data_IF_560609021131
#
_entry.id   IF_560609021131
#
_cell.length_a   1.000
_cell.length_b   1.000
_cell.length_c   1.000
_cell.angle_alpha   90.00
_cell.angle_beta   90.00
_cell.angle_gamma   90.00
#
_symmetry.space_group_name_H-M   'P 1'
#
loop_
_entity.id
_entity.type
_entity.pdbx_description
1 polymer ?
#
# COMPACT_ATOMS: atom_id res chain seq x y z
N UNK A 1 -5.11 18.87 -14.74
CA UNK A 1 -6.05 17.54 -14.20
C UNK A 1 -6.53 17.43 -13.22
N UNK A 2 -7.72 17.99 -12.29
CA UNK A 2 -7.95 17.38 -11.28
C UNK A 2 -8.40 16.47 -10.52
N UNK A 3 -7.54 15.68 -10.03
CA UNK A 3 -8.06 14.65 -9.29
C UNK A 3 -8.78 14.61 -7.87
N UNK A 4 -9.94 14.47 -7.85
CA UNK A 4 -10.77 15.21 -6.57
C UNK A 4 -10.57 14.29 -5.65
N UNK A 5 -9.36 15.28 -5.12
CA UNK A 5 -9.59 14.91 -3.46
C UNK A 5 -10.71 15.00 -2.49
N UNK A 6 -12.17 14.18 -2.79
CA UNK A 6 -12.94 14.22 -1.67
C UNK A 6 -13.66 12.93 -1.76
N UNK A 7 -12.85 11.69 -1.21
CA UNK A 7 -13.41 10.50 -0.79
C UNK A 7 -12.14 9.76 -0.05
N UNK A 8 -11.11 10.91 0.67
CA UNK A 8 -10.47 10.03 1.85
C UNK A 8 -10.17 11.00 3.19
N UNK A 9 -11.42 10.50 3.61
CA UNK A 9 -11.57 10.65 5.42
C UNK A 9 -12.53 9.54 5.72
N UNK A 10 -12.87 8.81 5.84
CA UNK A 10 -14.47 8.30 6.55
C UNK A 10 -13.82 6.44 6.58
N UNK A 11 -13.53 5.97 6.33
CA UNK A 11 -13.19 4.08 6.67
C UNK A 11 -12.62 3.77 7.98
N UNK A 12 -11.96 4.88 7.76
CA UNK A 12 -10.91 5.18 9.30
C UNK A 12 -11.37 5.53 10.66
N UNK A 13 -12.61 6.02 10.86
CA UNK A 13 -13.30 6.62 12.06
C UNK A 13 -15.01 5.86 11.53
N UNK A 14 -14.94 4.99 11.76
CA UNK A 14 -16.60 3.73 12.30
C UNK A 14 -16.35 3.85 13.71
N UNK A 15 -17.01 4.49 14.81
CA UNK A 15 -16.36 5.01 15.83
C UNK A 15 -17.01 3.31 16.27
N UNK A 16 -16.87 2.95 17.61
CA UNK A 16 -17.27 1.85 18.42
C UNK A 16 -18.72 1.70 18.82
N UNK A 17 -19.14 2.90 19.18
CA UNK A 17 -20.49 3.35 19.12
C UNK A 17 -21.46 2.66 17.77
N UNK A 18 -21.01 3.45 16.51
CA UNK A 18 -21.59 2.66 15.61
C UNK A 18 -21.29 1.34 15.42
N UNK A 19 -20.57 0.71 15.77
CA UNK A 19 -20.59 -0.97 15.79
C UNK A 19 -21.16 -1.60 16.50
N UNK A 20 -21.87 -1.38 17.80
CA UNK A 20 -22.12 -1.04 19.07
C UNK A 20 -23.96 -1.36 18.44
N UNK A 21 -24.32 -0.64 17.52
CA UNK A 21 -25.82 -0.62 17.43
C UNK A 21 -26.36 -1.38 16.87
N UNK A 22 -25.47 -1.76 16.10
CA UNK A 22 -25.89 -2.67 14.57
C UNK A 22 -26.59 -4.32 14.93
N UNK A 23 -27.01 -5.30 14.15
CA UNK A 23 -27.47 -6.06 14.69
C UNK A 23 -26.15 -7.07 13.98
N UNK A 24 -26.25 -8.81 14.48
CA UNK A 24 -25.05 -9.65 13.89
C UNK A 24 -25.00 -10.03 13.18
N UNK A 25 -25.75 -9.69 11.87
CA UNK A 25 -25.23 -9.98 10.32
C UNK A 25 -24.53 -8.48 9.78
N UNK A 26 -25.41 -7.71 10.51
CA UNK A 26 -24.83 -5.99 10.34
C UNK A 26 -23.28 -6.16 10.45
N UNK A 27 -23.49 -6.63 11.22
CA UNK A 27 -21.50 -6.43 11.90
C UNK A 27 -20.60 -7.45 11.35
N UNK A 28 -21.30 -8.67 10.87
CA UNK A 28 -20.35 -9.61 10.12
C UNK A 28 -19.77 -9.16 8.86
N UNK A 29 -21.25 -8.56 8.31
CA UNK A 29 -20.60 -7.68 6.73
C UNK A 29 -20.09 -6.71 7.10
N UNK A 30 -20.22 -5.71 7.90
CA UNK A 30 -19.30 -4.64 7.44
C UNK A 30 -17.65 -4.89 8.27
N UNK A 31 -17.71 -6.13 9.20
CA UNK A 31 -16.25 -6.78 9.39
C UNK A 31 -15.68 -6.97 8.43
N UNK A 32 -16.64 -8.13 7.62
CA UNK A 32 -15.55 -8.59 6.31
C UNK A 32 -15.10 -6.86 5.29
N UNK A 33 -16.10 -6.08 5.24
CA UNK A 33 -16.24 -4.72 4.13
C UNK A 33 -14.85 -4.42 4.67
N UNK A 34 -14.72 -4.16 6.00
CA UNK A 34 -13.33 -3.35 6.53
C UNK A 34 -12.38 -4.08 6.65
N UNK A 35 -12.17 -5.00 6.79
CA UNK A 35 -11.39 -6.13 6.01
C UNK A 35 -10.43 -6.26 4.72
N UNK A 36 -11.49 -6.16 3.89
CA UNK A 36 -11.13 -5.55 2.60
C UNK A 36 -11.08 -4.32 2.19
N UNK A 37 -11.64 -3.28 2.62
CA UNK A 37 -10.96 -2.18 2.38
C UNK A 37 -9.66 -1.48 3.15
N UNK A 38 -9.24 -2.03 4.28
CA UNK A 38 -8.01 -2.17 4.69
C UNK A 38 -7.25 -2.87 3.98
N UNK A 39 -6.95 -4.41 3.31
CA UNK A 39 -6.24 -4.73 2.82
C UNK A 39 -6.38 -3.86 1.38
N UNK A 40 -6.94 -3.58 0.86
CA UNK A 40 -6.92 -2.16 -0.35
C UNK A 40 -5.95 -1.14 0.15
N UNK A 41 -6.06 -0.37 1.26
CA UNK A 41 -5.21 0.66 1.32
C UNK A 41 -3.91 0.09 1.98
N UNK A 42 -3.70 -1.08 2.34
CA UNK A 42 -2.40 -1.17 2.62
C UNK A 42 -1.52 -1.50 1.00
N UNK A 43 -2.45 -2.11 0.58
CA UNK A 43 -1.69 -1.74 -1.17
C UNK A 43 -1.55 -0.93 -1.41
N UNK A 44 -2.20 0.28 -1.38
CA UNK A 44 -1.75 1.53 -2.29
C UNK A 44 -0.83 2.19 -1.35
N UNK A 45 -1.06 2.01 0.28
CA UNK A 45 0.93 2.79 0.91
C UNK A 45 1.60 1.77 0.21
N UNK A 46 1.73 0.54 0.35
CA UNK A 46 2.89 0.02 -0.43
C UNK A 46 3.31 0.42 -2.01
N UNK A 47 2.13 0.68 -2.88
CA UNK A 47 2.57 1.34 -4.48
C UNK A 47 3.04 2.61 -3.63
N UNK A 48 2.52 3.06 -3.18
CA UNK A 48 3.20 4.83 -3.19
C UNK A 48 4.62 4.80 -2.50
N UNK A 49 4.74 4.00 -1.15
CA UNK A 49 6.08 3.88 -1.14
C UNK A 49 7.53 3.21 -2.02
N UNK A 50 6.84 1.99 -2.53
CA UNK A 50 7.51 1.51 -3.78
C UNK A 50 7.90 2.63 -4.64
N UNK A 51 6.69 3.26 -5.33
CA UNK A 51 6.80 4.39 -6.21
C UNK A 51 7.89 5.12 -5.60
N UNK A 52 7.72 6.03 -4.97
CA UNK A 52 8.63 7.69 -4.31
C UNK A 52 9.80 6.54 -3.87
N UNK A 53 10.06 5.23 -3.32
CA UNK A 53 11.65 4.51 -3.41
C UNK A 53 12.33 4.95 -4.71
N UNK A 54 11.53 3.68 -5.38
CA UNK A 54 11.99 3.07 -6.66
C UNK A 54 12.35 4.50 -7.64
N UNK A 55 11.50 5.53 -7.47
CA UNK A 55 11.62 6.55 -8.51
C UNK A 55 12.97 7.48 -8.09
N UNK A 56 13.08 7.86 -6.94
CA UNK A 56 14.45 8.00 -6.65
C UNK A 56 15.86 7.28 -6.76
N UNK A 57 15.51 6.14 -6.43
CA UNK A 57 16.47 5.02 -6.83
C UNK A 57 17.63 5.07 -8.26
N UNK A 58 16.63 4.54 -9.09
CA UNK A 58 16.42 4.34 -10.51
C UNK A 58 16.47 5.52 -11.75
N UNK A 59 15.24 7.07 -11.45
CA UNK A 59 15.27 7.91 -12.05
C UNK A 59 15.91 8.88 -12.06
N UNK A 60 17.12 9.31 -12.86
CA UNK A 60 18.44 9.91 -12.67
C UNK A 60 17.67 11.46 -13.00
N UNK A 61 17.28 11.34 -14.52
CA UNK A 61 16.39 12.64 -15.33
C UNK A 61 15.54 12.07 -16.13
N UNK A 62 14.27 13.16 -16.09
CA UNK A 62 13.40 12.78 -17.35
C UNK A 62 13.26 13.75 -18.18
N UNK A 63 13.78 12.74 -19.50
CA UNK A 63 14.25 13.98 -20.74
C UNK A 63 13.09 13.29 -21.75
N UNK A 64 12.34 12.05 -21.13
CA UNK A 64 11.20 11.55 -22.29
C UNK A 64 10.01 10.91 -21.57
N UNK A 65 8.94 11.50 -21.95
CA UNK A 65 7.76 10.74 -21.35
C UNK A 65 7.62 9.39 -21.15
N UNK A 66 8.74 8.33 -21.30
CA UNK A 66 8.42 7.11 -21.67
C UNK A 66 9.90 6.29 -20.87
N UNK A 67 9.32 5.25 -19.55
CA UNK A 67 10.86 4.86 -19.11
C UNK A 67 11.57 4.45 -20.15
N UNK A 68 12.74 4.46 -20.09
CA UNK A 68 14.05 3.83 -20.87
C UNK A 68 14.06 2.37 -20.52
N UNK A 69 14.39 1.65 -21.11
CA UNK A 69 15.02 -0.40 -20.81
C UNK A 69 15.83 0.01 -19.81
N UNK A 70 16.61 0.74 -19.30
CA UNK A 70 17.88 0.69 -17.93
C UNK A 70 16.35 1.27 -16.77
N UNK A 71 15.73 1.88 -17.16
CA UNK A 71 14.84 2.59 -15.91
C UNK A 71 13.35 1.35 -15.63
N UNK A 72 13.11 0.87 -16.90
CA UNK A 72 12.19 -0.17 -16.36
C UNK A 72 12.95 -1.24 -15.56
N UNK A 73 14.17 -1.66 -16.23
CA UNK A 73 14.71 -2.93 -15.45
C UNK A 73 15.38 -2.43 -14.09
N UNK A 74 15.52 -1.09 -13.97
CA UNK A 74 16.16 -1.08 -12.61
C UNK A 74 14.90 -0.83 -11.42
N UNK A 75 13.86 -0.17 -12.28
CA UNK A 75 12.70 -0.14 -11.16
C UNK A 75 12.23 -1.37 -10.82
N UNK A 76 12.18 -3.10 -11.59
CA UNK A 76 11.68 -4.29 -11.91
C UNK A 76 12.49 -5.04 -10.42
N UNK A 77 14.07 -4.38 -10.56
CA UNK A 77 14.85 -5.36 -9.48
C UNK A 77 14.45 -4.27 -8.55
N UNK A 78 14.62 -2.83 -7.69
CA UNK A 78 14.14 -2.11 -6.98
C UNK A 78 12.97 -2.98 -6.06
N UNK A 79 11.65 -2.92 -6.81
CA UNK A 79 10.70 -3.63 -6.13
C UNK A 79 11.01 -5.15 -5.52
N UNK A 80 11.51 -5.91 -6.37
CA UNK A 80 12.15 -7.11 -6.08
C UNK A 80 13.03 -7.13 -4.70
N UNK A 81 13.90 -6.37 -4.80
CA UNK A 81 14.81 -5.78 -3.80
C UNK A 81 14.55 -5.70 -2.64
N UNK A 82 13.37 -5.13 -2.58
CA UNK A 82 12.53 -4.25 -1.36
C UNK A 82 11.83 -5.42 -0.86
N UNK A 83 11.20 -5.86 -1.54
CA UNK A 83 10.60 -7.84 -1.28
C UNK A 83 11.22 -8.30 -0.28
N UNK A 84 12.10 -8.49 -1.18
CA UNK A 84 13.31 -9.94 -0.81
C UNK A 84 14.10 -9.47 0.71
N UNK A 85 14.49 -8.05 0.92
CA UNK A 85 14.92 -7.55 1.83
C UNK A 85 14.08 -7.57 3.65
N UNK A 86 12.79 -7.09 2.92
CA UNK A 86 12.02 -6.96 4.56
C UNK A 86 11.17 -8.82 4.16
N UNK A 87 11.37 -9.60 3.52
CA UNK A 87 11.06 -11.23 3.87
C UNK A 87 12.47 -11.42 4.95
N UNK A 88 13.62 -11.15 4.55
CA UNK A 88 14.89 -11.26 5.19
C UNK A 88 14.95 -10.61 6.65
N UNK A 89 14.74 -9.41 6.63
CA UNK A 89 14.22 -8.80 7.96
C UNK A 89 13.49 -9.35 8.67
N UNK A 90 12.00 -10.13 8.15
CA UNK A 90 10.87 -10.68 8.93
C UNK A 90 11.53 -12.22 9.65
N UNK A 91 12.16 -12.79 8.71
CA UNK A 91 13.28 -13.67 8.86
C UNK A 91 13.94 -13.99 10.02
N UNK A 92 14.84 -12.99 9.96
CA UNK A 92 15.47 -12.79 11.35
C UNK A 92 14.94 -12.01 11.88
N UNK A 93 13.84 -11.44 12.29
CA UNK A 93 13.22 -11.36 13.75
C UNK A 93 12.37 -12.69 14.41
N UNK A 94 11.95 -13.50 13.46
CA UNK A 94 11.38 -14.89 13.77
C UNK A 94 12.31 -15.73 14.53
N UNK A 95 13.82 -16.26 13.85
CA UNK A 95 14.94 -16.32 14.58
C UNK A 95 14.77 -15.82 15.71
N UNK A 96 14.99 -14.61 16.14
CA UNK A 96 15.60 -13.50 17.70
C UNK A 96 14.39 -14.29 18.58
N UNK A 97 13.22 -14.87 18.41
CA UNK A 97 12.39 -15.73 19.47
C UNK A 97 12.63 -17.22 19.49
#
# INVERSE_FOLDING_TARGET
>A
MSFNSAANTTASSLSAESLSSLDANSKKDISTFIESENAKQKVQMSIHQLTNTCFKSCITNVSDPDLSSQDQQCLANCVNRFLDTNIRLVKGLQNIQ
#
